data_IF_759963265389
#
_entry.id   IF_759963265389
#
_cell.length_a   1.000
_cell.length_b   1.000
_cell.length_c   1.000
_cell.angle_alpha   90.00
_cell.angle_beta   90.00
_cell.angle_gamma   90.00
#
_symmetry.space_group_name_H-M   'P 1'
#
loop_
_entity.id
_entity.type
_entity.pdbx_description
1 polymer ?
#
# COMPACT_ATOMS: atom_id res chain seq x y z
N UNK A 1 -45.91 65.82 11.07
CA UNK A 1 -46.47 65.02 12.36
C UNK A 1 -47.05 63.72 12.61
N UNK A 2 -46.86 62.80 12.09
CA UNK A 2 -47.19 61.32 13.03
C UNK A 2 -46.02 59.80 12.03
N UNK A 3 -45.62 59.27 13.07
CA UNK A 3 -44.78 58.28 12.77
C UNK A 3 -45.29 57.00 13.54
N UNK A 4 -46.05 56.01 12.32
CA UNK A 4 -46.14 54.36 12.76
C UNK A 4 -46.22 53.50 11.70
N UNK A 5 -45.71 52.54 11.72
CA UNK A 5 -45.30 51.25 13.31
C UNK A 5 -44.81 50.44 11.95
N UNK A 6 -43.54 49.53 12.58
CA UNK A 6 -43.42 48.39 12.53
C UNK A 6 -44.61 47.14 12.06
N UNK A 7 -44.00 46.31 11.53
CA UNK A 7 -44.03 44.67 11.57
C UNK A 7 -43.02 43.91 10.18
N UNK A 8 -42.04 43.48 10.54
CA UNK A 8 -41.51 42.17 10.18
C UNK A 8 -42.58 41.25 10.17
N UNK A 9 -42.98 40.62 8.99
CA UNK A 9 -42.85 39.17 8.86
C UNK A 9 -42.25 38.61 7.27
N UNK A 10 -41.28 37.96 7.57
CA UNK A 10 -40.14 37.09 6.92
C UNK A 10 -41.36 35.93 6.57
N UNK A 11 -41.95 35.88 5.17
CA UNK A 11 -42.53 34.26 5.28
C UNK A 11 -41.67 33.73 4.56
N UNK A 12 -41.18 32.57 4.94
CA UNK A 12 -40.39 31.41 4.18
C UNK A 12 -41.50 31.18 3.30
N UNK A 13 -41.22 30.27 2.26
CA UNK A 13 -41.58 29.13 1.78
C UNK A 13 -41.85 29.25 0.35
N UNK A 14 -41.04 29.21 -0.81
CA UNK A 14 -41.15 28.75 -2.11
C UNK A 14 -40.35 27.95 -2.55
N UNK A 15 -40.41 26.75 -3.09
CA UNK A 15 -39.53 25.54 -3.67
C UNK A 15 -37.98 25.87 -4.35
N UNK A 16 -37.17 26.00 -3.05
CA UNK A 16 -35.60 25.08 -3.15
C UNK A 16 -36.04 23.32 -3.29
N UNK A 17 -36.70 22.88 -4.58
CA UNK A 17 -36.31 21.70 -5.00
C UNK A 17 -35.07 21.65 -5.99
N UNK A 18 -33.85 22.14 -5.49
CA UNK A 18 -33.02 21.43 -6.00
C UNK A 18 -32.58 20.39 -5.74
N UNK A 19 -32.58 19.12 -7.08
CA UNK A 19 -32.58 18.23 -6.87
C UNK A 19 -31.06 17.61 -6.72
N UNK A 20 -30.78 17.57 -5.04
CA UNK A 20 -29.34 16.65 -5.04
C UNK A 20 -29.84 16.12 -5.40
N UNK A 21 -29.17 15.58 -6.89
CA UNK A 21 -28.59 14.34 -7.87
C UNK A 21 -27.35 14.22 -6.59
N UNK A 22 -27.80 13.39 -5.72
CA UNK A 22 -26.95 12.36 -4.93
C UNK A 22 -26.10 11.48 -5.97
N UNK A 23 -25.29 12.27 -6.81
CA UNK A 23 -24.27 11.79 -7.48
C UNK A 23 -23.31 10.91 -6.12
N UNK A 24 -23.85 9.59 -6.22
CA UNK A 24 -23.55 8.66 -5.45
C UNK A 24 -22.07 8.37 -6.23
N UNK A 25 -20.98 9.18 -6.19
CA UNK A 25 -19.85 8.70 -6.29
C UNK A 25 -19.23 7.56 -5.55
N UNK A 26 -19.69 6.48 -7.41
CA UNK A 26 -19.41 5.00 -7.21
C UNK A 26 -17.74 5.40 -7.20
N UNK A 27 -17.12 6.07 -6.32
CA UNK A 27 -15.75 5.44 -5.72
C UNK A 27 -15.33 3.87 -5.94
N UNK A 28 -14.41 3.69 -7.03
CA UNK A 28 -14.61 3.02 -7.60
C UNK A 28 -13.07 2.27 -6.62
N UNK A 29 -12.90 2.77 -5.85
CA UNK A 29 -11.92 3.07 -4.69
C UNK A 29 -11.39 1.31 -5.19
N UNK A 30 -10.11 1.14 -5.61
CA UNK A 30 -9.52 -0.62 -5.48
C UNK A 30 -9.44 -0.60 -4.16
N UNK A 31 -9.95 -2.36 -3.68
CA UNK A 31 -10.20 -2.71 -2.67
C UNK A 31 -8.45 -2.76 -1.77
N UNK A 32 -8.41 -2.74 -0.70
CA UNK A 32 -6.88 -3.14 -0.19
C UNK A 32 -6.59 -3.97 -0.47
N UNK A 33 -7.47 -4.97 -0.74
CA UNK A 33 -7.48 -6.61 -1.20
C UNK A 33 -6.87 -6.68 -2.49
N UNK A 34 -7.05 -6.46 -3.20
CA UNK A 34 -6.24 -6.16 -4.44
C UNK A 34 -5.25 -5.51 -4.45
N UNK A 35 -5.56 -4.19 -3.93
CA UNK A 35 -4.07 -3.52 -3.60
C UNK A 35 -2.71 -4.48 -3.10
N UNK A 36 -2.77 -4.86 -1.80
CA UNK A 36 -2.17 -5.97 -1.26
C UNK A 36 -1.96 -7.26 -1.89
N UNK A 37 -2.53 -7.95 -3.10
CA UNK A 37 -2.83 -8.73 -4.16
C UNK A 37 -1.46 -8.54 -5.58
N UNK A 38 -1.89 -7.07 -5.54
CA UNK A 38 -0.76 -6.57 -7.05
C UNK A 38 0.52 -6.25 -5.67
N UNK A 39 0.67 -5.88 -4.56
CA UNK A 39 2.32 -6.41 -3.64
C UNK A 39 2.90 -7.11 -3.83
N UNK A 40 1.67 -8.33 -3.46
CA UNK A 40 2.51 -10.02 -3.47
C UNK A 40 3.01 -10.07 -4.84
N UNK A 41 2.57 -10.10 -5.70
CA UNK A 41 2.95 -9.86 -6.94
C UNK A 41 4.07 -9.12 -7.76
N UNK A 42 3.99 -8.31 -7.11
CA UNK A 42 5.02 -7.35 -7.75
C UNK A 42 6.33 -7.60 -7.03
N UNK A 43 6.02 -8.17 -5.35
CA UNK A 43 7.70 -8.80 -4.88
C UNK A 43 8.00 -9.89 -5.53
N UNK A 44 7.19 -10.75 -5.61
CA UNK A 44 7.43 -12.16 -6.34
C UNK A 44 8.23 -11.93 -7.57
N UNK A 45 8.03 -11.76 -8.57
CA UNK A 45 8.37 -10.89 -9.96
C UNK A 45 10.18 -10.34 -9.65
N UNK A 46 9.77 -9.91 -8.09
CA UNK A 46 11.34 -9.13 -7.65
C UNK A 46 12.01 -10.41 -7.32
N UNK A 47 11.67 -11.21 -6.73
CA UNK A 47 12.29 -12.02 -5.79
C UNK A 47 13.66 -12.58 -6.76
N UNK A 48 13.85 -13.43 -7.70
CA UNK A 48 14.83 -13.48 -8.72
C UNK A 48 15.86 -12.92 -8.15
N UNK A 49 15.38 -11.51 -8.66
CA UNK A 49 16.38 -9.96 -8.37
C UNK A 49 17.36 -10.23 -7.22
N UNK A 50 16.34 -9.95 -6.11
CA UNK A 50 16.76 -9.55 -4.58
C UNK A 50 17.95 -10.60 -4.36
N UNK A 51 18.20 -11.98 -4.57
CA UNK A 51 18.43 -13.25 -4.03
C UNK A 51 19.31 -13.71 -5.31
N UNK A 52 19.71 -13.23 -6.40
CA UNK A 52 20.92 -13.37 -7.21
C UNK A 52 21.88 -12.43 -7.17
N UNK A 53 22.75 -12.62 -7.05
CA UNK A 53 23.95 -11.42 -7.48
C UNK A 53 24.40 -11.39 -8.86
N UNK A 54 23.92 -12.19 -9.60
CA UNK A 54 24.85 -12.00 -10.75
C UNK A 54 23.45 -11.30 -11.60
N UNK A 55 21.94 -11.35 -10.97
CA UNK A 55 20.94 -10.99 -11.86
C UNK A 55 21.29 -8.79 -11.63
N UNK A 56 21.73 -9.14 -10.50
CA UNK A 56 21.83 -7.43 -9.89
C UNK A 56 22.86 -6.89 -10.97
N UNK A 57 24.00 -7.51 -11.45
CA UNK A 57 25.03 -7.05 -12.00
C UNK A 57 24.75 -6.66 -13.41
N UNK A 58 23.56 -7.28 -14.01
CA UNK A 58 22.91 -6.66 -15.30
C UNK A 58 22.41 -5.69 -15.41
N UNK A 59 22.02 -4.73 -16.12
CA UNK A 59 21.32 -3.36 -16.43
C UNK A 59 19.79 -3.81 -16.30
N UNK A 60 19.20 -5.13 -16.43
CA UNK A 60 17.77 -5.77 -16.50
C UNK A 60 17.39 -5.72 -15.40
N UNK A 61 18.51 -6.55 -14.46
CA UNK A 61 18.21 -6.66 -13.21
C UNK A 61 17.77 -5.48 -12.12
N UNK A 62 18.94 -4.91 -12.77
CA UNK A 62 18.88 -3.19 -11.93
C UNK A 62 17.68 -2.23 -12.56
N UNK A 63 17.60 -2.88 -13.45
CA UNK A 63 15.97 -1.63 -13.98
C UNK A 63 14.98 -2.67 -13.52
N UNK A 64 14.72 -3.80 -13.06
CA UNK A 64 13.54 -4.26 -12.64
C UNK A 64 13.09 -4.07 -10.79
N UNK A 65 14.77 -4.19 -10.34
CA UNK A 65 14.73 -3.41 -8.86
C UNK A 65 14.18 -2.44 -8.96
N UNK A 66 14.24 -1.02 -9.46
CA UNK A 66 14.08 0.13 -10.05
C UNK A 66 12.75 0.01 -10.13
N UNK A 67 12.02 -0.25 -11.22
CA UNK A 67 10.36 -0.72 -11.29
C UNK A 67 9.94 -1.13 -10.46
N UNK A 68 10.24 -2.32 -10.03
CA UNK A 68 9.40 -2.79 -8.72
C UNK A 68 9.38 -1.83 -7.49
N UNK A 69 10.70 -1.57 -7.08
CA UNK A 69 10.44 -0.48 -6.12
C UNK A 69 9.71 0.48 -6.39
N UNK A 70 9.17 1.58 -7.75
CA UNK A 70 8.37 2.30 -8.04
C UNK A 70 7.34 1.76 -7.93
N UNK A 71 7.15 0.56 -8.41
CA UNK A 71 5.26 0.18 -8.50
C UNK A 71 4.54 0.21 -6.95
N UNK A 72 5.93 -0.63 -5.92
CA UNK A 72 5.71 -0.90 -4.69
C UNK A 72 5.25 0.34 -4.36
N UNK A 73 6.34 1.59 -4.40
CA UNK A 73 5.88 3.06 -3.62
C UNK A 73 4.53 3.40 -4.02
N UNK A 74 4.29 3.64 -5.42
CA UNK A 74 3.10 3.73 -5.88
C UNK A 74 1.52 3.07 -5.11
N UNK A 75 1.55 1.90 -4.91
CA UNK A 75 0.70 0.76 -4.21
C UNK A 75 0.69 0.92 -3.16
N UNK A 76 1.69 1.28 -2.21
CA UNK A 76 1.58 1.60 -0.44
C UNK A 76 0.96 3.15 -0.44
N UNK A 77 1.22 3.99 -1.11
CA UNK A 77 0.79 4.98 -1.52
C UNK A 77 -1.21 4.98 -1.81
N UNK A 78 -1.54 4.15 -2.72
CA UNK A 78 -3.07 3.93 -3.11
C UNK A 78 -3.56 3.41 -1.96
N UNK A 79 -2.98 2.12 -1.00
CA UNK A 79 -3.33 1.68 0.23
C UNK A 79 -3.36 3.09 1.57
N UNK A 80 -2.99 4.20 1.18
CA UNK A 80 -2.41 4.67 2.76
C UNK A 80 -4.11 4.92 3.08
N UNK A 81 -5.02 5.69 2.56
CA UNK A 81 -6.32 5.50 3.44
C UNK A 81 -6.87 4.43 3.85
N UNK A 82 -6.24 3.24 3.31
CA UNK A 82 -6.88 1.93 4.54
C UNK A 82 -6.23 1.90 5.24
N UNK A 83 -5.22 2.44 5.87
CA UNK A 83 -4.24 2.48 6.87
C UNK A 83 -4.61 3.73 8.18
N UNK A 84 -4.62 4.56 7.35
CA UNK A 84 -5.02 5.76 8.49
C UNK A 84 -6.09 5.77 9.21
N UNK A 85 -6.66 4.91 9.08
CA UNK A 85 -8.37 4.90 9.91
C UNK A 85 -8.04 3.47 10.86
N UNK A 86 -7.19 2.29 10.83
CA UNK A 86 -6.73 1.41 11.73
C UNK A 86 -5.74 2.11 12.71
N UNK A 87 -5.62 0.91 13.80
CA UNK A 87 -4.83 1.20 14.62
C UNK A 87 -3.67 1.84 14.31
N UNK A 88 -2.67 2.97 15.19
CA UNK A 88 -1.50 3.71 15.52
C UNK A 88 -0.68 2.77 14.66
N UNK A 89 -0.46 1.57 15.18
CA UNK A 89 0.41 0.41 14.84
C UNK A 89 0.85 0.54 13.64
N UNK A 90 -0.52 0.18 13.27
CA UNK A 90 -0.39 0.11 11.60
C UNK A 90 0.05 0.98 10.56
N UNK A 91 -0.45 2.23 10.92
CA UNK A 91 0.16 3.44 10.67
C UNK A 91 2.11 3.90 10.67
N UNK A 92 1.94 3.31 11.95
CA UNK A 92 3.53 3.74 11.96
C UNK A 92 4.70 2.59 10.88
N UNK A 93 3.97 0.93 10.78
CA UNK A 93 4.43 0.30 10.15
C UNK A 93 4.16 0.85 8.57
N UNK A 94 3.26 1.23 8.12
CA UNK A 94 3.27 1.87 6.61
C UNK A 94 4.26 3.10 6.60
N UNK A 95 4.33 3.98 7.68
CA UNK A 95 5.51 4.72 7.53
C UNK A 95 6.54 4.35 7.13
N UNK A 96 7.38 3.32 7.93
CA UNK A 96 8.31 2.19 7.95
C UNK A 96 8.49 2.13 6.53
N UNK A 97 7.30 1.03 6.08
CA UNK A 97 7.90 0.52 4.46
C UNK A 97 7.74 1.84 3.59
N UNK A 98 7.09 2.89 3.49
CA UNK A 98 7.47 4.26 2.85
C UNK A 98 8.89 4.74 2.95
N UNK A 99 9.22 4.70 4.17
CA UNK A 99 10.17 5.42 4.43
C UNK A 99 11.49 4.46 3.46
N UNK A 100 11.58 2.90 3.75
CA UNK A 100 12.28 1.72 3.09
C UNK A 100 12.61 2.50 1.71
N UNK A 101 11.31 2.05 1.21
CA UNK A 101 11.62 2.33 -0.10
C UNK A 101 11.68 3.46 -0.99
N UNK A 102 11.23 4.41 -0.25
CA UNK A 102 12.54 6.08 -0.47
C UNK A 102 14.06 6.00 -0.09
N UNK A 103 14.15 5.31 0.77
CA UNK A 103 15.40 5.08 1.22
C UNK A 103 16.25 4.33 0.02
N UNK A 104 15.50 2.67 -0.77
CA UNK A 104 16.03 1.91 -1.53
C UNK A 104 16.15 2.76 -3.23
N UNK A 105 14.94 3.74 -3.35
CA UNK A 105 15.00 4.21 -4.55
C UNK A 105 16.18 5.58 -3.93
N UNK A 106 16.66 6.31 -3.30
CA UNK A 106 17.63 7.55 -3.00
C UNK A 106 19.06 6.57 -3.48
N UNK A 107 19.19 5.10 -2.96
CA UNK A 107 20.45 4.37 -3.16
C UNK A 107 20.87 4.19 -4.16
N UNK A 108 19.43 4.13 -5.30
CA UNK A 108 19.55 3.54 -6.32
C UNK A 108 19.84 5.13 -7.14
N UNK A 109 19.52 5.87 -7.15
CA UNK A 109 19.46 7.19 -7.47
C UNK A 109 21.06 7.52 -7.85
N UNK A 110 21.44 6.80 -6.43
CA UNK A 110 23.51 7.11 -6.57
C UNK A 110 24.25 5.77 -7.03
N UNK A 111 23.67 4.76 -8.20
CA UNK A 111 23.99 4.18 -8.29
C UNK A 111 24.25 2.89 -7.37
N UNK A 112 23.65 2.83 -5.91
CA UNK A 112 24.39 1.79 -4.76
C UNK A 112 23.32 0.66 -4.89
N UNK A 113 23.00 -0.02 -5.92
CA UNK A 113 22.30 -1.33 -6.15
C UNK A 113 22.38 -2.24 -5.11
N UNK A 114 23.37 -2.73 -4.76
CA UNK A 114 24.23 -3.36 -3.44
C UNK A 114 23.05 -3.03 -1.89
N UNK A 115 23.42 -1.74 -2.12
CA UNK A 115 22.42 -1.14 -0.76
C UNK A 115 20.92 -1.55 -0.91
N UNK A 116 20.33 -0.79 -1.84
CA UNK A 116 19.14 -0.54 -2.94
C UNK A 116 18.07 -2.44 -2.59
N UNK A 117 19.11 -3.00 -2.98
CA UNK A 117 18.45 -4.51 -2.45
C UNK A 117 18.48 -5.40 -0.96
N UNK A 118 19.69 -4.47 -0.10
CA UNK A 118 19.62 -4.51 1.37
C UNK A 118 18.56 -4.06 1.44
N UNK A 119 17.90 -3.11 1.75
CA UNK A 119 16.37 -2.07 2.14
C UNK A 119 15.70 -2.70 1.95
N UNK A 120 15.15 -3.33 0.36
CA UNK A 120 14.45 -4.16 -0.12
C UNK A 120 13.96 -5.36 0.59
N UNK A 121 15.18 -6.35 0.88
CA UNK A 121 15.12 -7.09 1.78
C UNK A 121 14.71 -6.99 3.41
N UNK A 122 15.04 -6.18 3.71
CA UNK A 122 14.45 -5.07 4.89
C UNK A 122 12.96 -5.19 5.33
N UNK A 123 12.66 -4.40 4.07
CA UNK A 123 11.30 -4.59 3.75
C UNK A 123 10.16 -5.53 3.41
N UNK A 124 10.67 -6.72 2.95
CA UNK A 124 10.06 -7.71 2.94
C UNK A 124 9.37 -8.58 4.48
N UNK A 125 11.14 -8.52 5.44
CA UNK A 125 10.99 -8.77 6.94
C UNK A 125 9.58 -7.72 7.41
N UNK A 126 9.88 -6.36 7.32
CA UNK A 126 8.59 -5.58 8.12
C UNK A 126 7.17 -5.95 7.72
N UNK A 127 6.97 -6.66 6.15
CA UNK A 127 5.71 -7.11 5.77
C UNK A 127 5.35 -7.93 6.57
N UNK A 128 6.12 -9.29 6.93
CA UNK A 128 6.49 -10.29 7.55
C UNK A 128 5.66 -10.04 9.19
N UNK A 129 5.85 -9.41 9.33
CA UNK A 129 6.12 -9.11 10.91
C UNK A 129 4.71 -8.30 10.93
N UNK A 130 4.49 -7.65 10.31
CA UNK A 130 2.64 -7.16 10.14
C UNK A 130 1.76 -7.67 9.95
N UNK A 131 1.94 -8.54 9.21
CA UNK A 131 1.03 -9.96 8.43
C UNK A 131 1.27 -10.92 9.49
N UNK A 132 2.28 -11.39 10.43
CA UNK A 132 2.09 -11.94 11.91
C UNK A 132 1.10 -11.59 13.01
N UNK A 133 1.33 -10.44 13.23
CA UNK A 133 0.90 -9.56 14.38
C UNK A 133 -0.94 -9.77 14.34
N UNK A 134 -1.55 -9.22 13.21
CA UNK A 134 -2.51 -9.32 12.81
C UNK A 134 -3.07 -10.79 12.82
N UNK A 135 -3.97 -10.89 14.35
CA UNK A 135 -4.86 -12.08 14.69
C UNK A 135 -5.17 -12.98 13.45
N UNK A 136 -6.11 -12.35 12.14
CA UNK A 136 -7.27 -12.87 11.50
C UNK A 136 -6.07 -13.25 10.04
N UNK A 137 -4.43 -12.49 10.15
CA UNK A 137 -3.78 -12.86 8.80
C UNK A 137 -2.97 -14.12 9.45
N UNK A 138 -2.34 -13.89 10.74
CA UNK A 138 -1.52 -15.06 11.35
C UNK A 138 -2.03 -16.56 11.10
N UNK A 139 -3.22 -17.05 11.21
CA UNK A 139 -3.77 -18.26 10.94
C UNK A 139 -3.48 -18.65 9.29
N UNK A 140 -3.39 -17.64 8.45
CA UNK A 140 -2.59 -17.57 6.79
C UNK A 140 -1.06 -17.95 6.73
N UNK A 141 -0.47 -16.78 7.61
CA UNK A 141 0.56 -16.89 7.68
C UNK A 141 1.71 -18.04 8.80
N UNK A 142 1.12 -18.97 9.15
CA UNK A 142 1.98 -20.07 10.30
C UNK A 142 3.22 -19.77 10.39
N UNK A 143 3.82 -19.21 11.77
CA UNK A 143 5.38 -19.48 11.50
C UNK A 143 6.24 -19.45 10.31
N UNK A 144 5.81 -18.65 9.50
CA UNK A 144 6.87 -18.91 8.08
C UNK A 144 7.68 -17.82 8.31
N UNK A 145 9.22 -17.86 8.66
CA UNK A 145 10.45 -17.26 8.38
C UNK A 145 10.54 -16.86 7.26
N UNK A 146 11.37 -15.29 7.10
CA UNK A 146 12.40 -14.99 5.81
C UNK A 146 12.91 -16.09 4.97
N UNK A 147 13.63 -16.97 6.30
CA UNK A 147 14.27 -18.26 5.70
C UNK A 147 13.24 -19.21 5.06
N UNK A 148 12.22 -19.33 5.20
CA UNK A 148 10.93 -20.17 4.60
C UNK A 148 10.81 -19.60 3.34
N UNK A 149 10.16 -18.40 3.36
CA UNK A 149 9.96 -17.55 2.20
C UNK A 149 11.07 -17.84 1.48
N UNK A 150 12.69 -17.56 1.35
CA UNK A 150 13.51 -17.81 0.74
C UNK A 150 13.70 -19.14 -0.13
N UNK A 151 13.49 -20.19 1.02
CA UNK A 151 13.22 -21.46 0.35
C UNK A 151 12.35 -22.04 -0.61
N UNK A 152 11.23 -21.33 -0.41
CA UNK A 152 9.57 -21.76 -1.11
C UNK A 152 9.28 -20.47 -2.00
N UNK A 153 10.18 -19.89 -2.44
CA UNK A 153 9.68 -18.56 -3.35
C UNK A 153 8.77 -19.22 -4.75
N UNK A 154 8.02 -20.57 -5.03
CA UNK A 154 7.29 -20.58 -5.46
C UNK A 154 5.80 -21.43 -5.05
N UNK A 155 5.62 -21.32 -3.85
CA UNK A 155 4.73 -22.33 -3.12
C UNK A 155 4.76 -21.36 -1.61
N UNK A 156 4.80 -20.97 -1.14
CA UNK A 156 4.06 -19.70 -0.18
C UNK A 156 3.32 -18.52 -0.37
N UNK A 157 4.51 -18.44 -1.71
CA UNK A 157 3.83 -16.97 -2.70
C UNK A 157 2.40 -17.38 -3.34
N UNK A 158 2.74 -18.71 -3.47
CA UNK A 158 1.28 -19.46 -4.18
C UNK A 158 0.15 -19.91 -3.57
N UNK A 159 0.72 -20.06 -2.13
CA UNK A 159 -0.44 -20.19 -0.99
C UNK A 159 -1.28 -18.64 -0.85
N UNK A 160 0.06 -17.98 -0.86
CA UNK A 160 -0.47 -16.19 -0.33
C UNK A 160 -1.86 -16.12 -1.17
N UNK A 161 -1.46 -16.14 -2.60
CA UNK A 161 -2.15 -16.10 -3.64
C UNK A 161 -3.56 -16.11 -4.14
N UNK A 162 -3.57 -17.77 -3.37
CA UNK A 162 -4.66 -18.58 -3.41
C UNK A 162 -5.80 -18.35 -2.27
N UNK A 163 -5.39 -17.58 -1.21
CA UNK A 163 -6.18 -17.58 0.10
C UNK A 163 -6.67 -16.07 0.44
N UNK A 164 -6.25 -15.36 -1.08
CA UNK A 164 -6.78 -14.11 -1.21
C UNK A 164 -8.06 -13.73 -2.24
N UNK A 165 -8.12 -14.50 -3.05
CA UNK A 165 -8.96 -14.66 -3.58
C UNK A 165 -10.55 -15.77 -3.30
#
# INVERSE_FOLDING_TARGET
>A
MKQAKWVVVASFVFLGLIATTSIIEKSSAVSVNEIMLEIGQTMEELFPTLFDEKTMEQPAGQKNLHDAVKKLDALFNEARPHFDIKSPTYRISFDVIHAQLTGAMVAMKYDNYRHATNIVKEFVSICSSCHMQDSKLRTLFGDVSLATLVESSSAAIYNLLNLIT
#
